data_IF_634438847836
#
_entry.id   IF_634438847836
#
_cell.length_a   1.000
_cell.length_b   1.000
_cell.length_c   1.000
_cell.angle_alpha   90.00
_cell.angle_beta   90.00
_cell.angle_gamma   90.00
#
_symmetry.space_group_name_H-M   'P 1'
#
loop_
_entity.id
_entity.type
_entity.pdbx_description
1 polymer ?
#
# COMPACT_ATOMS: atom_id res chain seq x y z
N UNK A 1 -8.99 -16.06 2.92
CA UNK A 1 -7.40 -15.62 2.30
C UNK A 1 -7.25 -15.14 3.51
N UNK A 2 -6.33 -14.50 3.79
CA UNK A 2 -6.03 -13.54 4.79
C UNK A 2 -4.56 -13.19 4.69
N UNK A 3 -3.99 -11.60 4.66
CA UNK A 3 -2.85 -11.27 4.73
C UNK A 3 -2.09 -11.81 6.13
N UNK A 4 -1.15 -12.01 6.23
CA UNK A 4 -0.61 -11.90 7.89
C UNK A 4 -0.19 -10.88 9.15
N UNK A 5 -0.42 -9.73 8.80
CA UNK A 5 -0.30 -8.67 9.37
C UNK A 5 -1.91 -8.01 9.79
N UNK A 6 -2.23 -8.60 10.62
CA UNK A 6 -3.64 -7.46 11.16
C UNK A 6 -2.93 -5.86 11.12
N UNK A 7 -1.78 -5.54 11.75
CA UNK A 7 -1.00 -4.58 11.43
C UNK A 7 -1.19 -3.69 10.06
N UNK A 8 -1.52 -4.48 8.62
CA UNK A 8 -1.77 -3.54 7.03
C UNK A 8 -3.29 -3.75 6.84
N UNK A 9 -3.87 -4.04 7.84
CA UNK A 9 -5.42 -3.61 7.62
C UNK A 9 -5.52 -2.63 7.82
N UNK A 10 -6.24 -1.79 6.41
CA UNK A 10 -6.61 -0.35 6.83
C UNK A 10 -8.14 -0.03 7.31
N UNK A 11 -8.65 -0.92 6.40
CA UNK A 11 -10.36 -1.11 6.96
C UNK A 11 -11.27 -1.83 6.67
N UNK A 12 -12.12 -2.67 7.33
CA UNK A 12 -12.52 -3.45 6.62
C UNK A 12 -14.44 -2.99 6.67
N UNK A 13 -14.84 -3.23 5.69
CA UNK A 13 -16.42 -2.95 5.01
C UNK A 13 -17.31 -3.86 4.27
N UNK A 14 -18.89 -3.09 4.47
CA UNK A 14 -19.30 -4.10 3.30
C UNK A 14 -19.39 -3.71 1.39
N UNK A 15 -19.37 -4.40 0.89
CA UNK A 15 -18.95 -4.30 -0.61
C UNK A 15 -20.14 -5.08 -1.45
N UNK A 16 -20.97 -4.77 -2.06
CA UNK A 16 -21.97 -5.85 -2.85
C UNK A 16 -21.61 -6.58 -4.25
N UNK A 17 -20.06 -6.49 -4.43
CA UNK A 17 -19.31 -7.11 -5.11
C UNK A 17 -17.58 -6.99 -5.14
N UNK A 18 -17.14 -7.56 -5.52
CA UNK A 18 -15.22 -7.58 -5.46
C UNK A 18 -15.13 -7.04 -6.61
N UNK A 19 -15.76 -6.07 -7.35
CA UNK A 19 -15.59 -5.19 -8.10
C UNK A 19 -15.83 -3.52 -7.41
N UNK A 20 -16.68 -3.36 -6.32
CA UNK A 20 -16.82 -2.06 -5.73
C UNK A 20 -15.97 -2.61 -4.67
N UNK A 21 -15.42 -3.78 -3.78
CA UNK A 21 -14.62 -3.62 -3.16
C UNK A 21 -12.91 -2.79 -3.26
N UNK A 22 -12.48 -3.74 -4.82
CA UNK A 22 -11.77 -3.08 -5.85
C UNK A 22 -11.79 -1.93 -5.84
N UNK A 23 -13.24 -1.08 -6.01
CA UNK A 23 -13.21 0.14 -6.28
C UNK A 23 -12.83 1.20 -5.23
N UNK A 24 -12.92 0.61 -3.98
CA UNK A 24 -12.64 1.25 -2.59
C UNK A 24 -11.33 1.20 -2.42
N UNK A 25 -10.95 0.30 -2.35
CA UNK A 25 -9.36 -0.40 -2.95
C UNK A 25 -8.20 0.65 -3.87
N UNK A 26 -9.40 1.17 -4.78
CA UNK A 26 -8.81 1.99 -6.03
C UNK A 26 -8.48 3.21 -5.40
N UNK A 27 -9.45 4.04 -4.65
CA UNK A 27 -9.85 5.09 -4.26
C UNK A 27 -8.94 5.76 -3.03
N UNK A 28 -8.52 4.45 -2.44
CA UNK A 28 -7.57 4.87 -0.74
C UNK A 28 -6.24 4.70 -1.50
N UNK A 29 -5.48 5.51 -1.10
CA UNK A 29 -3.61 5.88 -1.74
C UNK A 29 -3.04 4.67 -1.06
N UNK A 30 -3.47 4.18 0.14
CA UNK A 30 -2.92 3.38 1.20
C UNK A 30 -3.16 1.92 0.88
N UNK A 31 -3.95 1.51 -0.37
CA UNK A 31 -4.52 0.03 -0.65
C UNK A 31 -3.72 -0.54 -1.84
N UNK A 32 -2.79 -1.57 -1.62
CA UNK A 32 -2.53 -2.47 -2.60
C UNK A 32 -2.97 -3.39 -2.72
N UNK A 33 -3.35 -4.08 -1.64
CA UNK A 33 -4.55 -5.15 -1.67
C UNK A 33 -6.03 -5.57 -1.28
N UNK A 34 -6.93 -6.22 -1.69
CA UNK A 34 -8.11 -6.25 -0.83
C UNK A 34 -8.67 -7.74 -1.23
N UNK A 35 -9.47 -8.13 -0.31
CA UNK A 35 -9.80 -9.24 -0.02
C UNK A 35 -11.36 -9.02 0.56
N UNK A 36 -12.07 -10.04 -0.64
CA UNK A 36 -13.46 -9.75 -0.85
C UNK A 36 -14.03 -11.39 -0.63
N UNK A 37 -14.74 -11.13 0.74
CA UNK A 37 -15.45 -12.66 0.69
C UNK A 37 -17.54 -12.43 0.55
N UNK A 38 -17.04 -13.46 -0.71
CA UNK A 38 -18.41 -13.36 -1.35
C UNK A 38 -19.61 -13.44 -0.50
N UNK A 39 -19.62 -14.19 0.17
CA UNK A 39 -20.67 -15.03 1.47
C UNK A 39 -21.34 -13.91 2.26
N UNK A 40 -20.30 -12.81 2.79
CA UNK A 40 -20.37 -12.19 3.89
C UNK A 40 -20.26 -10.67 3.36
N UNK A 41 -20.07 -10.35 2.00
CA UNK A 41 -20.28 -9.36 1.84
C UNK A 41 -19.28 -8.40 1.47
N UNK A 42 -18.14 -8.99 3.27
CA UNK A 42 -16.83 -8.47 3.91
C UNK A 42 -15.78 -7.69 2.77
N UNK A 43 -15.56 -6.77 2.26
CA UNK A 43 -14.06 -6.32 1.96
C UNK A 43 -13.34 -5.75 2.71
N UNK A 44 -11.91 -6.47 3.19
CA UNK A 44 -11.20 -5.74 3.61
C UNK A 44 -10.06 -5.64 2.75
N UNK A 45 -8.94 -4.35 3.03
CA UNK A 45 -8.16 -3.34 2.70
C UNK A 45 -7.60 -3.33 3.25
N UNK A 46 -5.91 -3.57 2.46
CA UNK A 46 -4.50 -3.78 2.92
C UNK A 46 -3.49 -3.23 2.41
N UNK A 47 -2.65 -2.42 3.21
CA UNK A 47 -1.67 -1.78 2.54
C UNK A 47 -0.75 -2.35 1.77
N UNK A 48 -0.65 -3.71 2.42
CA UNK A 48 0.42 -4.80 1.36
C UNK A 48 0.41 -5.54 -0.11
N UNK A 49 0.87 -5.28 -0.45
CA UNK A 49 1.28 -5.66 -2.19
C UNK A 49 1.44 -7.33 -2.07
N UNK A 50 1.99 -8.44 -2.74
CA UNK A 50 1.87 -9.59 -3.04
C UNK A 50 3.17 -9.59 -2.81
N UNK A 51 3.90 -8.74 -2.85
CA UNK A 51 6.34 -9.15 -2.41
C UNK A 51 6.08 -9.08 -1.21
N UNK A 52 5.69 -7.91 -0.28
CA UNK A 52 6.01 -7.59 1.24
C UNK A 52 4.67 -8.36 2.32
N UNK A 53 3.91 -8.82 1.77
CA UNK A 53 3.06 -9.64 2.51
C UNK A 53 3.02 -11.41 2.14
N UNK A 54 3.08 -12.07 3.39
CA UNK A 54 2.67 -13.38 3.35
C UNK A 54 1.11 -13.61 3.15
N UNK A 55 0.28 -14.18 1.78
CA UNK A 55 -0.98 -14.78 2.01
C UNK A 55 -1.36 -15.75 2.50
N UNK A 56 -1.98 -15.96 3.62
CA UNK A 56 -1.81 -16.84 4.28
C UNK A 56 -3.07 -17.96 3.71
N UNK A 57 -2.44 -19.07 3.20
CA UNK A 57 -3.59 -20.56 3.19
C UNK A 57 -4.17 -20.55 3.41
N UNK A 58 -5.27 -19.90 4.27
CA UNK A 58 -6.49 -20.56 4.62
C UNK A 58 -7.53 -19.92 3.82
N UNK A 59 -7.99 -21.21 3.15
CA UNK A 59 -8.96 -21.13 1.75
C UNK A 59 -10.31 -21.05 2.75
N UNK A 60 -10.81 -20.22 2.55
CA UNK A 60 -12.46 -19.98 2.78
C UNK A 60 -12.65 -19.72 1.44
N UNK A 61 -13.56 -21.13 0.48
CA UNK A 61 -14.14 -21.04 -0.85
C UNK A 61 -14.83 -20.07 -1.33
N UNK A 62 -15.20 -19.24 -0.47
CA UNK A 62 -15.70 -17.69 -0.90
C UNK A 62 -14.87 -16.16 -0.89
N UNK A 63 -13.30 -16.72 -0.39
CA UNK A 63 -13.26 -15.51 -0.39
C UNK A 63 -12.12 -15.33 -1.82
N UNK A 64 -12.02 -14.07 -1.47
CA UNK A 64 -11.32 -13.46 -3.13
C UNK A 64 -10.51 -12.57 -2.86
N UNK A 65 -8.93 -12.72 -3.49
CA UNK A 65 -7.85 -11.53 -3.16
C UNK A 65 -7.88 -10.86 -4.54
N UNK A 66 -7.41 -10.01 -4.72
CA UNK A 66 -7.40 -8.58 -5.61
C UNK A 66 -6.84 -7.80 -4.96
N UNK A 67 -5.76 -7.20 -6.16
CA UNK A 67 -4.69 -6.52 -6.00
C UNK A 67 -4.66 -5.04 -6.86
N UNK A 68 -4.10 -4.10 -6.66
CA UNK A 68 -4.43 -3.00 -7.37
C UNK A 68 -2.41 -2.78 -8.09
N UNK A 69 -2.88 -2.73 -10.04
CA UNK A 69 -1.54 -2.85 -10.38
C UNK A 69 -1.18 -1.10 -10.22
N UNK A 70 0.22 -0.60 -9.41
CA UNK A 70 0.53 -0.18 -9.76
C UNK A 70 1.87 0.36 -10.24
N UNK A 71 1.33 1.83 -11.54
CA UNK A 71 2.74 1.61 -12.63
C UNK A 71 4.06 2.61 -11.74
N UNK A 72 5.22 2.52 -12.35
CA UNK A 72 6.08 3.16 -11.93
C UNK A 72 6.44 4.60 -12.65
N UNK A 73 5.75 4.06 -13.86
CA UNK A 73 5.88 5.61 -14.78
C UNK A 73 4.91 6.61 -14.56
N UNK A 74 3.44 6.50 -13.42
CA UNK A 74 2.72 7.00 -12.78
C UNK A 74 3.66 7.90 -11.52
N UNK A 75 4.17 7.05 -10.89
CA UNK A 75 4.93 7.62 -9.86
C UNK A 75 5.98 8.65 -10.47
N UNK A 76 6.78 8.30 -11.73
CA UNK A 76 8.08 9.05 -12.22
C UNK A 76 7.73 10.58 -12.67
N UNK A 77 6.55 10.15 -12.99
CA UNK A 77 6.46 11.95 -13.92
C UNK A 77 5.82 12.89 -12.72
N UNK A 78 5.56 12.03 -11.72
CA UNK A 78 4.64 13.37 -10.64
C UNK A 78 5.36 13.14 -9.51
N UNK A 79 6.53 12.93 -8.58
CA UNK A 79 7.35 12.86 -7.73
C UNK A 79 8.01 14.24 -7.67
N UNK A 80 8.08 14.86 -7.10
CA UNK A 80 8.62 16.44 -6.18
C UNK A 80 8.13 17.50 -7.34
N UNK A 81 6.91 17.21 -7.99
CA UNK A 81 6.20 17.99 -8.53
C UNK A 81 5.44 19.16 -7.56
N UNK A 82 4.92 20.41 -7.68
CA UNK A 82 3.93 21.17 -6.94
C UNK A 82 2.68 20.39 -6.90
N UNK A 83 2.25 20.56 -5.56
CA UNK A 83 0.90 19.78 -5.23
C UNK A 83 -0.60 19.79 -5.50
N UNK A 84 -0.49 20.79 -6.86
CA UNK A 84 -1.78 20.47 -7.90
C UNK A 84 -1.30 19.31 -9.28
N UNK A 85 -0.44 18.96 -9.27
CA UNK A 85 0.28 17.45 -10.27
C UNK A 85 -0.37 16.32 -9.16
N UNK A 86 -0.75 16.36 -8.23
CA UNK A 86 -1.07 14.92 -7.55
C UNK A 86 -2.23 15.26 -5.95
N UNK A 87 -3.21 16.13 -6.21
CA UNK A 87 -4.53 16.67 -5.88
C UNK A 87 -5.64 15.33 -5.89
N UNK A 88 -5.32 14.74 -7.42
CA UNK A 88 -6.52 14.04 -7.57
C UNK A 88 -5.48 12.19 -8.31
N UNK A 89 -4.27 12.46 -7.11
CA UNK A 89 -4.10 11.04 -7.62
C UNK A 89 -3.67 10.09 -6.34
N UNK A 90 -3.52 8.61 -6.45
CA UNK A 90 -3.11 7.51 -5.71
C UNK A 90 -2.28 7.51 -5.04
N UNK A 91 -1.25 7.97 -6.45
CA UNK A 91 0.16 7.14 -6.29
C UNK A 91 0.97 8.22 -5.21
N UNK A 92 1.12 9.94 -5.27
CA UNK A 92 0.91 10.40 -4.52
C UNK A 92 0.68 11.56 -3.51
N UNK A 93 1.12 11.89 -2.38
CA UNK A 93 0.24 13.19 -1.75
C UNK A 93 0.85 14.01 -1.32
N UNK A 94 0.18 15.37 -1.51
CA UNK A 94 0.80 16.65 -1.18
C UNK A 94 1.37 16.90 0.03
N UNK A 95 3.16 16.98 0.65
CA UNK A 95 3.26 16.99 1.41
C UNK A 95 3.30 18.80 2.02
N UNK A 96 2.23 19.00 3.22
CA UNK A 96 1.94 19.81 3.63
C UNK A 96 3.21 20.93 4.23
N UNK A 97 4.64 19.99 4.58
CA UNK A 97 6.02 20.98 4.84
C UNK A 97 7.12 21.25 3.69
N UNK A 98 7.19 20.54 2.33
CA UNK A 98 7.58 21.10 1.22
C UNK A 98 6.86 21.86 0.10
N UNK A 99 5.64 21.60 0.09
CA UNK A 99 4.43 21.91 -0.46
C UNK A 99 5.05 21.27 -2.30
N UNK A 100 5.69 19.69 -1.88
CA UNK A 100 5.18 19.02 -3.21
C UNK A 100 5.14 17.88 -3.18
N UNK A 101 4.36 17.11 -4.52
CA UNK A 101 4.23 15.51 -3.71
C UNK A 101 5.53 14.84 -3.83
N UNK A 102 4.95 13.96 -2.76
CA UNK A 102 5.76 13.09 -1.46
C UNK A 102 4.90 11.53 -1.86
N UNK A 103 5.58 10.58 -1.53
CA UNK A 103 5.38 9.17 -1.55
C UNK A 103 3.97 9.24 -0.25
N UNK A 104 3.07 8.38 -0.61
CA UNK A 104 1.79 8.26 0.15
C UNK A 104 2.45 7.99 1.62
N UNK A 105 1.53 7.72 2.79
CA UNK A 105 2.00 7.23 3.89
C UNK A 105 2.66 5.89 3.78
N UNK A 106 3.17 5.57 4.79
CA UNK A 106 3.64 4.16 4.96
C UNK A 106 4.75 3.36 3.88
N UNK A 107 5.50 4.78 2.46
CA UNK A 107 5.47 4.09 1.49
C UNK A 107 7.15 4.67 1.37
N UNK A 108 8.01 4.79 0.81
CA UNK A 108 9.21 5.44 0.49
C UNK A 108 9.28 5.61 -0.83
N UNK A 109 10.66 6.75 -1.35
CA UNK A 109 10.77 6.78 -2.52
C UNK A 109 11.71 6.28 -2.90
N UNK A 110 12.03 5.00 -3.96
CA UNK A 110 12.71 4.07 -4.28
C UNK A 110 13.98 4.83 -5.44
N UNK A 111 13.42 5.90 -5.97
CA UNK A 111 14.03 6.33 -7.03
C UNK A 111 13.54 6.10 -8.28
N UNK A 112 11.93 5.08 -8.14
CA UNK A 112 11.58 4.70 -9.52
C UNK A 112 9.51 5.02 -9.13
N UNK A 113 8.96 4.52 -7.74
CA UNK A 113 8.13 4.66 -7.01
C UNK A 113 7.70 4.66 -5.82
N UNK A 114 6.89 4.66 -4.91
CA UNK A 114 6.53 4.50 -3.75
C UNK A 114 6.31 3.30 -3.12
N UNK A 115 7.14 2.32 -3.06
CA UNK A 115 6.70 1.06 -2.71
C UNK A 115 6.44 1.23 -0.94
N UNK A 116 5.70 0.21 -0.85
CA UNK A 116 5.73 0.03 0.88
C UNK A 116 6.89 0.19 1.83
N UNK A 117 7.23 0.75 2.84
CA UNK A 117 7.95 0.92 3.63
C UNK A 117 8.01 -0.93 4.41
N UNK A 118 9.43 -0.86 4.55
CA UNK A 118 9.81 -2.21 4.90
C UNK A 118 9.79 -2.74 6.52
N UNK A 119 9.57 -4.06 6.55
CA UNK A 119 9.18 -4.47 8.12
C UNK A 119 10.88 -4.90 8.44
N UNK A 120 10.49 -5.53 9.90
CA UNK A 120 11.91 -5.75 10.45
C UNK A 120 12.81 -6.67 9.77
N UNK A 121 14.31 -6.41 10.35
CA UNK A 121 15.24 -7.34 9.67
C UNK A 121 15.42 -7.49 7.72
N UNK A 122 14.78 -6.70 7.42
CA UNK A 122 14.71 -6.34 5.84
C UNK A 122 15.88 -5.66 5.44
N UNK A 123 16.49 -5.84 4.42
CA UNK A 123 17.20 -5.46 3.97
C UNK A 123 16.83 -4.03 3.44
N UNK A 124 17.66 -2.39 3.73
CA UNK A 124 17.60 -1.34 3.18
C UNK A 124 18.27 -0.26 2.79
N UNK A 125 19.21 0.38 1.83
CA UNK A 125 19.86 1.76 1.48
C UNK A 125 19.57 3.04 2.00
N UNK A 126 18.21 2.83 2.48
CA UNK A 126 17.60 4.78 3.50
C UNK A 126 17.02 4.46 4.42
N UNK A 127 17.22 4.84 5.31
CA UNK A 127 16.57 5.09 6.89
C UNK A 127 14.84 5.20 6.86
N UNK A 128 14.77 5.53 5.68
CA UNK A 128 13.17 6.36 5.64
C UNK A 128 12.79 5.30 4.62
N UNK A 129 13.25 4.06 4.31
CA UNK A 129 12.55 2.82 3.53
C UNK A 129 11.60 2.02 4.53
N UNK A 130 12.10 2.08 6.02
CA UNK A 130 11.93 1.34 7.24
C UNK A 130 10.41 1.75 7.94
N UNK A 131 9.64 0.96 8.03
CA UNK A 131 8.25 1.61 9.03
C UNK A 131 8.70 1.78 10.21
N UNK A 132 8.70 2.77 10.65
CA UNK A 132 9.59 3.55 12.01
C UNK A 132 7.96 3.97 12.76
N UNK A 133 7.11 3.99 11.82
CA UNK A 133 5.23 3.74 12.82
C UNK A 133 5.06 2.72 13.86
N UNK A 134 5.66 1.70 13.29
CA UNK A 134 6.27 0.48 14.46
C UNK A 134 7.05 0.15 15.24
N UNK A 135 8.00 1.41 15.21
CA UNK A 135 8.91 1.11 15.91
C UNK A 135 10.29 0.01 15.71
N UNK A 136 10.00 -0.34 14.26
CA UNK A 136 10.75 -1.42 13.75
C UNK A 136 12.41 -1.29 13.46
N UNK A 137 13.22 -2.14 13.20
CA UNK A 137 14.39 -1.48 12.41
C UNK A 137 14.83 -2.25 11.05
N UNK A 138 15.16 -1.87 10.55
CA UNK A 138 15.83 -2.35 9.38
C UNK A 138 17.67 -2.42 9.64
N UNK A 139 18.23 -3.68 8.00
CA UNK A 139 19.54 -3.29 8.45
C UNK A 139 19.73 -2.32 7.00
N UNK A 140 20.70 -1.30 7.74
CA UNK A 140 21.11 -0.18 6.72
C UNK A 140 22.33 -0.97 6.17
N UNK A 141 22.34 -1.62 4.60
CA UNK A 141 23.35 -1.77 4.17
C UNK A 141 24.01 -0.60 3.48
N UNK A 142 24.98 0.35 3.94
CA UNK A 142 26.29 0.91 2.88
C UNK A 142 26.97 0.52 2.19
N UNK A 143 26.18 0.45 0.50
CA UNK A 143 27.30 0.15 -0.31
C UNK A 143 28.44 1.37 -0.52
#
# INVERSE_FOLDING_TARGET
MKPQYDVQLIFNETAQSRLLCGAVCSQNSSCQTFDYDSSSHRCRLFEADLTNGAIIEMASQTSLVGSVILSASLYASIYNQSCSACQENRYQTCSSTTNMCQCPGNSYWNGSMCPLQLFENATCSQINACRSDLNLSCIINYY
#
